data_IF_540052231400
#
_entry.id   IF_540052231400
#
_cell.length_a   1.000
_cell.length_b   1.000
_cell.length_c   1.000
_cell.angle_alpha   90.00
_cell.angle_beta   90.00
_cell.angle_gamma   90.00
#
_symmetry.space_group_name_H-M   'P 1'
#
loop_
_entity.id
_entity.type
_entity.pdbx_description
1 polymer ?
#
# COMPACT_ATOMS: atom_id res chain seq x y z
N UNK A 1 12.80 -12.00 -6.17
CA UNK A 1 11.22 -12.22 -6.92
C UNK A 1 11.05 -11.47 -8.21
N UNK A 2 10.94 -11.56 -9.10
CA UNK A 2 10.61 -10.68 -9.97
C UNK A 2 9.14 -11.19 -10.44
N UNK A 3 7.92 -10.26 -10.47
CA UNK A 3 6.83 -10.03 -10.86
C UNK A 3 6.71 -10.89 -12.22
N UNK A 4 6.16 -11.85 -12.75
CA UNK A 4 5.86 -12.63 -13.33
C UNK A 4 5.36 -11.90 -14.62
N UNK A 5 6.19 -11.52 -16.08
CA UNK A 5 5.79 -10.13 -16.62
C UNK A 5 3.98 -10.18 -16.93
N UNK A 6 3.38 -10.60 -17.02
CA UNK A 6 1.61 -10.43 -17.07
C UNK A 6 0.68 -10.03 -16.20
N UNK A 7 1.28 -9.92 -15.42
CA UNK A 7 0.31 -9.33 -13.73
C UNK A 7 0.37 -7.74 -14.27
N UNK A 8 -0.43 -7.00 -15.34
CA UNK A 8 -0.40 -5.39 -15.94
C UNK A 8 -0.28 -4.67 -14.10
N UNK A 9 0.66 -3.79 -14.04
CA UNK A 9 1.07 -3.10 -12.42
C UNK A 9 -0.27 -2.31 -12.57
N UNK A 10 -1.50 -2.12 -13.38
CA UNK A 10 -2.69 -1.58 -12.95
C UNK A 10 -3.15 -2.42 -12.18
N UNK A 11 -3.66 -3.84 -12.79
CA UNK A 11 -4.34 -4.83 -12.02
C UNK A 11 -3.96 -4.86 -10.76
N UNK A 12 -2.96 -4.51 -9.87
CA UNK A 12 -2.42 -4.73 -8.87
C UNK A 12 -3.30 -3.75 -7.63
N UNK A 13 -3.45 -2.63 -8.45
CA UNK A 13 -4.17 -1.76 -7.46
C UNK A 13 -5.73 -2.10 -7.03
N UNK A 14 -5.89 -3.18 -8.16
CA UNK A 14 -7.64 -3.51 -7.57
C UNK A 14 -7.46 -4.90 -6.43
N UNK A 15 -6.25 -5.56 -6.44
CA UNK A 15 -5.84 -6.26 -5.20
C UNK A 15 -5.23 -5.59 -3.92
N UNK A 16 -4.92 -3.92 -4.04
CA UNK A 16 -4.83 -3.16 -2.64
C UNK A 16 -6.04 -3.21 -2.21
N UNK A 17 -7.20 -2.85 -2.94
CA UNK A 17 -8.51 -2.57 -2.75
C UNK A 17 -9.34 -3.17 -0.83
N UNK A 18 -8.49 -4.01 -0.61
CA UNK A 18 -8.98 -4.70 0.78
C UNK A 18 -8.15 -3.68 2.08
N UNK A 19 -7.22 -3.22 1.73
CA UNK A 19 -7.21 -2.06 2.35
C UNK A 19 -7.18 -0.60 2.22
N UNK A 20 -7.86 -0.05 1.65
CA UNK A 20 -7.83 1.19 0.94
C UNK A 20 -9.07 1.80 0.40
N UNK A 21 -10.17 1.10 1.38
CA UNK A 21 -11.64 1.98 1.32
C UNK A 21 -11.17 3.10 2.03
N UNK A 22 -11.63 4.59 1.11
CA UNK A 22 -11.63 6.03 1.46
C UNK A 22 -12.90 6.32 2.05
N UNK A 23 -13.12 6.48 3.41
CA UNK A 23 -14.55 6.97 3.75
C UNK A 23 -14.77 8.40 3.23
N UNK A 24 -15.53 8.35 2.97
CA UNK A 24 -16.15 10.11 2.84
C UNK A 24 -15.93 10.84 4.55
N UNK A 25 -15.54 11.88 4.53
CA UNK A 25 -15.60 12.43 5.38
C UNK A 25 -14.21 12.54 6.80
N UNK A 26 -13.34 11.67 6.47
CA UNK A 26 -11.59 12.18 7.05
C UNK A 26 -10.53 12.24 5.99
N UNK A 27 -10.33 13.62 5.82
CA UNK A 27 -8.95 13.92 5.14
C UNK A 27 -7.97 13.02 6.12
N UNK A 28 -6.98 12.48 5.29
CA UNK A 28 -5.88 11.91 6.31
C UNK A 28 -5.11 11.98 4.91
N UNK A 29 -4.40 13.13 5.09
CA UNK A 29 -3.36 13.54 3.92
C UNK A 29 -1.85 12.59 3.95
N UNK A 30 -1.41 12.10 5.51
CA UNK A 30 -0.91 11.76 5.96
C UNK A 30 -0.06 10.13 6.17
N UNK A 31 -1.45 9.42 7.42
CA UNK A 31 -0.89 8.33 7.15
C UNK A 31 -1.30 7.10 5.93
N UNK A 32 -2.74 7.03 5.54
CA UNK A 32 -2.98 6.16 4.63
C UNK A 32 -1.86 6.44 2.81
N UNK A 33 -1.66 7.29 2.47
CA UNK A 33 -0.46 7.70 1.42
C UNK A 33 0.37 7.12 1.40
N UNK A 34 1.54 6.98 2.82
CA UNK A 34 2.74 6.35 3.43
C UNK A 34 2.63 5.15 3.68
N UNK A 35 1.16 4.36 4.14
CA UNK A 35 1.48 3.03 4.09
C UNK A 35 1.05 2.36 2.62
N UNK A 36 0.24 2.90 1.79
CA UNK A 36 0.27 2.67 0.54
C UNK A 36 1.47 3.03 -0.37
N UNK A 37 2.06 3.73 -0.28
CA UNK A 37 3.67 3.93 -0.75
C UNK A 37 4.64 3.19 -0.22
N UNK A 38 4.72 2.84 1.00
CA UNK A 38 5.55 1.83 1.65
C UNK A 38 5.05 -0.04 0.82
N UNK A 39 3.81 0.01 1.11
CA UNK A 39 3.49 -1.21 0.20
C UNK A 39 4.04 -1.31 -1.53
N UNK A 40 3.79 -0.13 -2.47
CA UNK A 40 4.33 0.13 -3.43
C UNK A 40 5.95 -0.17 -3.73
N UNK A 41 6.72 0.25 -2.78
CA UNK A 41 8.56 -0.14 -2.70
C UNK A 41 8.50 -1.08 -2.52
N UNK A 42 7.72 -1.52 -1.42
CA UNK A 42 7.81 -3.08 -1.31
C UNK A 42 7.86 -4.28 -1.90
N UNK A 43 7.00 -4.24 -2.96
CA UNK A 43 6.37 -5.05 -3.82
C UNK A 43 7.10 -4.69 -5.50
N UNK A 44 8.01 -3.78 -5.23
CA UNK A 44 9.16 -3.46 -6.26
C UNK A 44 9.11 -2.13 -7.19
N UNK A 45 8.05 -1.36 -6.93
CA UNK A 45 7.55 -0.10 -7.54
C UNK A 45 9.04 0.59 -7.03
N UNK A 46 9.50 1.62 -8.47
CA UNK A 46 10.22 2.75 -7.90
C UNK A 46 9.99 3.77 -7.56
N UNK A 47 10.49 4.71 -6.86
CA UNK A 47 10.30 5.99 -6.50
C UNK A 47 9.23 6.71 -7.44
N UNK A 48 9.49 6.96 -8.73
CA UNK A 48 8.62 7.46 -9.76
C UNK A 48 7.70 7.07 -10.11
N UNK A 49 6.92 5.65 -10.31
CA UNK A 49 6.12 4.66 -10.47
C UNK A 49 5.13 4.91 -9.17
N UNK A 50 5.60 5.05 -8.37
CA UNK A 50 5.04 4.96 -6.78
C UNK A 50 4.43 6.59 -6.87
N UNK A 51 5.00 7.53 -7.48
CA UNK A 51 4.67 8.96 -7.45
C UNK A 51 3.45 9.45 -8.65
N UNK A 52 3.48 8.27 -9.82
CA UNK A 52 2.67 8.43 -10.48
C UNK A 52 1.95 8.06 -10.48
N UNK A 53 1.28 6.91 -9.39
CA UNK A 53 -0.08 6.52 -8.86
C UNK A 53 -0.71 7.21 -8.17
N UNK A 54 0.19 8.11 -7.01
CA UNK A 54 -0.31 9.93 -6.41
C UNK A 54 -0.38 10.63 -6.84
N UNK A 55 -0.24 11.00 -8.03
CA UNK A 55 -0.73 11.94 -9.40
C UNK A 55 -2.43 12.20 -9.53
N UNK A 56 -3.05 11.39 -9.43
CA UNK A 56 -3.94 10.81 -9.63
C UNK A 56 -5.06 11.64 -8.83
N UNK A 57 -4.40 11.84 -7.10
CA UNK A 57 -5.00 12.32 -6.16
C UNK A 57 -5.67 14.39 -6.04
N UNK A 58 -6.44 14.45 -5.99
CA UNK A 58 -6.85 16.01 -5.89
C UNK A 58 -6.11 16.85 -5.19
N UNK A 59 -5.46 16.46 -4.25
CA UNK A 59 -4.39 17.43 -3.43
C UNK A 59 -2.77 17.04 -3.83
N UNK A 60 -2.61 16.23 -4.98
CA UNK A 60 -1.26 15.99 -5.00
C UNK A 60 0.13 17.11 -5.25
N UNK A 61 0.71 16.82 -4.69
CA UNK A 61 1.82 18.13 -4.17
C UNK A 61 3.23 17.18 -4.56
N UNK A 62 3.70 17.16 -5.96
CA UNK A 62 4.86 16.55 -6.06
C UNK A 62 6.15 16.66 -5.16
N UNK A 63 6.35 17.62 -4.57
CA UNK A 63 7.49 18.54 -3.96
C UNK A 63 7.53 17.54 -2.74
N UNK A 64 5.84 17.46 -1.75
CA UNK A 64 5.64 17.31 -0.42
C UNK A 64 6.00 15.50 -0.35
N UNK A 65 5.12 15.34 -2.08
CA UNK A 65 5.25 13.31 -1.72
C UNK A 65 6.61 12.88 -2.24
N UNK A 66 7.14 13.67 -3.19
CA UNK A 66 8.48 12.74 -3.19
C UNK A 66 9.67 12.73 -2.17
N UNK A 67 9.22 13.70 -1.52
CA UNK A 67 9.91 13.65 -0.15
C UNK A 67 9.64 13.08 0.66
N UNK A 68 8.51 12.29 1.10
CA UNK A 68 8.15 11.00 1.89
C UNK A 68 8.34 9.80 1.19
N UNK A 69 8.27 9.65 0.32
CA UNK A 69 8.27 8.49 -0.29
C UNK A 69 9.53 8.60 -0.97
N UNK A 70 10.57 9.03 -1.15
CA UNK A 70 12.14 8.66 -0.54
C UNK A 70 12.46 8.95 0.34
N UNK A 71 12.10 9.10 1.30
CA UNK A 71 12.10 8.76 3.16
C UNK A 71 11.36 7.04 3.01
N UNK A 72 10.84 6.83 2.92
CA UNK A 72 10.10 5.50 2.94
C UNK A 72 10.74 4.49 2.43
N UNK A 73 11.69 5.23 0.80
CA UNK A 73 12.36 4.36 0.27
C UNK A 73 14.03 4.24 1.01
N UNK A 74 14.04 4.52 1.92
CA UNK A 74 15.24 4.85 3.01
C UNK A 74 16.31 5.74 1.94
N UNK A 75 15.97 6.38 0.76
CA UNK A 75 16.90 7.24 -0.02
C UNK A 75 17.28 8.85 1.26
N UNK A 76 16.65 8.76 2.40
CA UNK A 76 16.72 10.10 2.81
C UNK A 76 16.86 9.88 4.47
N UNK A 77 16.95 10.62 4.97
CA UNK A 77 17.26 10.50 6.62
C UNK A 77 17.70 9.42 7.27
N UNK A 78 17.59 8.51 7.56
CA UNK A 78 17.62 7.35 8.50
C UNK A 78 18.14 6.32 7.65
N UNK A 79 18.27 6.70 6.16
CA UNK A 79 18.74 5.44 5.27
C UNK A 79 17.79 4.29 5.67
N UNK A 80 16.87 3.84 6.41
CA UNK A 80 15.73 2.99 6.63
C UNK A 80 14.78 2.54 5.46
N UNK A 81 14.38 1.62 5.13
CA UNK A 81 13.51 0.91 4.45
C UNK A 81 12.57 0.94 5.30
N UNK A 82 11.23 1.79 5.11
CA UNK A 82 10.22 1.27 5.98
C UNK A 82 9.34 0.02 5.67
N UNK A 83 8.80 -0.45 6.29
CA UNK A 83 7.64 -1.84 6.14
C UNK A 83 6.36 -0.86 5.96
N UNK A 84 5.32 -1.56 5.27
CA UNK A 84 3.58 -1.16 5.88
C UNK A 84 3.42 -1.76 7.09
N UNK A 85 3.10 -1.19 7.54
CA UNK A 85 1.97 -1.52 8.72
C UNK A 85 1.37 -2.99 8.90
N UNK A 86 1.56 -3.88 9.76
CA UNK A 86 0.76 -5.05 10.45
C UNK A 86 -0.55 -4.92 9.68
N UNK A 87 -1.63 -6.21 9.43
CA UNK A 87 -2.87 -5.74 9.36
C UNK A 87 -3.67 -5.48 11.09
N UNK A 88 -3.17 -6.03 11.66
CA UNK A 88 -3.66 -5.38 13.46
C UNK A 88 -3.44 -3.73 13.31
N UNK A 89 -2.34 -3.50 13.11
CA UNK A 89 -2.03 -1.95 13.30
C UNK A 89 -2.77 -0.90 12.22
N UNK A 90 -3.15 -1.41 11.26
CA UNK A 90 -4.34 -0.82 10.40
C UNK A 90 -5.62 -0.86 10.92
N UNK A 91 -5.83 -1.64 11.35
CA UNK A 91 -7.04 -1.93 11.81
C UNK A 91 -7.21 -1.37 13.22
N UNK A 92 -6.31 -1.38 14.00
CA UNK A 92 -6.40 -0.06 15.19
C UNK A 92 -5.87 1.16 14.66
N UNK A 93 -5.43 1.39 13.99
CA UNK A 93 -5.49 2.82 13.29
C UNK A 93 -7.04 3.43 12.15
N UNK A 94 -7.57 2.44 12.32
CA UNK A 94 -9.35 2.51 11.20
C UNK A 94 -8.78 2.66 9.64
N UNK A 95 -7.72 2.41 9.37
CA UNK A 95 -7.22 2.34 8.26
C UNK A 95 -7.61 0.64 7.09
N UNK A 96 -8.26 0.02 7.96
CA UNK A 96 -8.70 -1.57 7.27
C UNK A 96 -10.34 -1.97 7.85
N UNK A 97 -10.69 -2.26 7.07
CA UNK A 97 -12.21 -2.52 6.77
C UNK A 97 -12.51 -4.29 6.96
N UNK A 98 -11.51 -5.08 6.31
CA UNK A 98 -11.51 -6.47 6.31
C UNK A 98 -10.92 -7.05 7.25
N UNK A 99 -10.90 -8.44 6.96
CA UNK A 99 -10.39 -9.25 8.09
C UNK A 99 -9.58 -10.19 7.11
N UNK A 100 -8.27 -10.68 7.07
CA UNK A 100 -7.88 -11.43 5.94
C UNK A 100 -7.57 -12.84 6.87
N UNK A 101 -8.53 -13.82 6.33
CA UNK A 101 -8.38 -15.24 7.32
C UNK A 101 -6.82 -15.60 6.83
N UNK A 102 -6.10 -16.42 8.34
CA UNK A 102 -4.71 -16.44 7.99
C UNK A 102 -3.72 -15.80 7.42
N UNK A 103 -3.74 -14.55 7.23
CA UNK A 103 -3.13 -13.19 6.67
C UNK A 103 -2.45 -12.46 7.94
N UNK A 104 -0.90 -11.91 8.44
CA UNK A 104 -1.07 -11.04 9.50
C UNK A 104 -0.37 -9.67 8.76
N UNK A 105 0.27 -9.76 7.12
CA UNK A 105 0.84 -8.94 6.67
C UNK A 105 0.46 -8.50 5.71
N UNK A 106 0.13 -7.50 5.04
CA UNK A 106 -0.38 -7.21 3.58
C UNK A 106 0.50 -7.78 2.42
N UNK A 107 1.94 -7.70 2.53
CA UNK A 107 2.70 -8.03 2.15
C UNK A 107 2.51 -9.97 1.45
N UNK A 108 2.27 -10.72 2.94
CA UNK A 108 2.09 -11.61 2.76
C UNK A 108 0.46 -12.00 1.66
N UNK A 109 -0.72 -11.21 1.59
CA UNK A 109 -1.40 -11.65 1.30
C UNK A 109 -1.14 -11.26 -0.12
N UNK A 110 -0.55 -10.21 -0.07
CA UNK A 110 -0.12 -9.70 -2.01
C UNK A 110 0.61 -10.87 -2.47
N UNK A 111 1.31 -12.00 -2.04
CA UNK A 111 2.40 -12.88 -2.55
C UNK A 111 1.12 -14.32 -2.75
N UNK A 112 0.10 -14.08 -1.45
CA UNK A 112 -0.97 -15.53 -1.91
C UNK A 112 -1.10 -15.26 -3.04
N UNK A 113 -2.05 -14.41 -3.14
CA UNK A 113 -2.67 -13.92 -4.57
C UNK A 113 -1.92 -13.76 -5.83
N UNK A 114 -1.02 -13.48 -5.87
CA UNK A 114 0.18 -13.64 -6.60
C UNK A 114 0.56 -15.39 -7.32
N UNK A 115 0.46 -15.73 -5.84
CA UNK A 115 0.68 -17.02 -6.17
C UNK A 115 -0.49 -18.29 -6.56
N UNK A 116 -1.91 -17.35 -7.10
CA UNK A 116 -3.31 -18.63 -7.60
C UNK A 116 -3.61 -18.67 -5.78
N UNK A 117 -3.28 -18.33 -4.97
CA UNK A 117 -4.43 -19.14 -3.72
C UNK A 117 -5.62 -17.70 -2.99
N UNK A 118 -6.83 -18.70 -3.19
CA UNK A 118 -7.96 -17.89 -2.83
C UNK A 118 -7.19 -17.43 -1.24
N UNK A 119 -7.47 -16.04 -0.78
CA UNK A 119 -7.59 -15.92 0.55
C UNK A 119 -8.70 -15.61 0.86
N UNK A 120 -9.46 -16.01 1.96
CA UNK A 120 -11.10 -15.74 2.28
C UNK A 120 -10.83 -14.13 2.93
N UNK A 121 -11.33 -13.18 2.75
CA UNK A 121 -11.69 -11.80 3.07
C UNK A 121 -13.19 -11.82 3.92
N UNK A 122 -13.10 -11.46 4.97
CA UNK A 122 -14.10 -11.16 5.44
C UNK A 122 -14.74 -9.75 6.17
N UNK A 123 -15.34 -9.17 5.50
CA UNK A 123 -15.77 -7.13 6.26
C UNK A 123 -16.29 -7.19 7.20
N UNK A 124 -15.47 -6.52 8.67
CA UNK A 124 -15.86 -6.63 9.94
C UNK A 124 -16.75 -5.50 10.16
N UNK A 125 -17.49 -4.76 9.12
CA UNK A 125 -18.86 -3.88 9.45
C UNK A 125 -19.59 -3.97 8.33
#
# INVERSE_FOLDING_TARGET
>A
MRLRRGVRKHSLLASGSCCINSYPGRTCPTALGLTLASFLLNIGFSVEETLEVFRHSPDFREDIARYQVEHIAGLRGSRVKYLPYKCDNMRSYGLCRWSCEGVKHPLQYFYRVLRGRRVKVKELW
#
